data_IF_867773912982
#
_entry.id   IF_867773912982
#
_cell.length_a   1.000
_cell.length_b   1.000
_cell.length_c   1.000
_cell.angle_alpha   90.00
_cell.angle_beta   90.00
_cell.angle_gamma   90.00
#
_symmetry.space_group_name_H-M   'P 1'
#
loop_
_entity.id
_entity.type
_entity.pdbx_description
1 polymer ?
#
# COMPACT_ATOMS: atom_id res chain seq x y z
N UNK A 1 -1.07 20.07 -9.83
CA UNK A 1 -0.18 20.28 -8.99
C UNK A 1 -0.69 19.18 -7.41
N UNK A 2 -0.13 18.18 -6.67
CA UNK A 2 -1.12 17.61 -5.88
C UNK A 2 -0.65 18.65 -4.32
N UNK A 3 -1.53 18.88 -3.60
CA UNK A 3 -1.04 19.72 -2.30
C UNK A 3 -0.88 18.99 -1.53
N UNK A 4 -1.26 17.39 -1.15
CA UNK A 4 -0.16 16.72 -0.30
C UNK A 4 1.33 16.79 0.15
N UNK A 5 2.18 16.90 -1.49
CA UNK A 5 3.19 16.89 -1.28
C UNK A 5 3.88 17.83 -0.03
N UNK A 6 3.68 18.81 -0.12
CA UNK A 6 4.55 19.77 1.12
C UNK A 6 4.17 19.20 2.08
N UNK A 7 3.08 19.17 2.42
CA UNK A 7 2.71 18.30 3.88
C UNK A 7 3.47 17.22 3.77
N UNK A 8 3.55 15.84 3.43
CA UNK A 8 4.43 14.72 3.47
C UNK A 8 5.61 15.04 3.54
N UNK A 9 6.33 15.52 2.86
CA UNK A 9 7.43 16.26 3.36
C UNK A 9 7.96 16.90 4.58
N UNK A 10 6.59 17.21 5.20
CA UNK A 10 6.99 17.93 6.75
C UNK A 10 7.30 16.46 7.58
N UNK A 11 6.81 15.01 7.20
CA UNK A 11 6.83 13.94 8.02
C UNK A 11 8.15 13.14 8.04
N UNK A 12 8.94 13.90 9.12
CA UNK A 12 10.23 13.52 9.25
C UNK A 12 10.89 12.07 10.48
N UNK A 13 9.34 12.01 11.21
CA UNK A 13 9.12 10.76 12.22
C UNK A 13 7.84 10.10 12.01
N UNK A 14 8.04 8.74 12.84
CA UNK A 14 6.70 8.13 12.74
C UNK A 14 5.47 8.69 13.16
N UNK A 15 4.42 8.87 11.88
CA UNK A 15 3.24 9.48 12.48
C UNK A 15 2.06 8.66 12.09
N UNK A 16 1.35 8.49 12.59
CA UNK A 16 -0.13 8.24 12.76
C UNK A 16 -1.17 8.98 11.93
N UNK A 17 -1.50 8.11 10.56
CA UNK A 17 -2.34 8.77 9.36
C UNK A 17 -3.72 7.88 9.10
N UNK A 18 -4.37 8.23 8.88
CA UNK A 18 -5.66 7.88 7.89
C UNK A 18 -5.17 8.15 6.46
N UNK A 19 -5.47 7.40 5.82
CA UNK A 19 -5.15 6.63 4.62
C UNK A 19 -6.03 6.34 3.65
N UNK A 20 -6.39 7.11 2.60
CA UNK A 20 -7.40 6.88 1.45
C UNK A 20 -6.16 6.75 0.22
N UNK A 21 -6.68 5.77 -0.61
CA UNK A 21 -6.17 5.51 -1.78
C UNK A 21 -7.05 4.98 -2.91
N UNK A 22 -6.93 5.16 -4.25
CA UNK A 22 -7.83 4.85 -4.86
C UNK A 22 -6.79 4.45 -6.32
N UNK A 23 -6.90 2.85 -6.63
CA UNK A 23 -5.76 2.50 -6.90
C UNK A 23 -6.24 1.44 -8.59
N UNK A 24 -6.03 1.20 -9.18
CA UNK A 24 -6.07 -0.04 -10.44
C UNK A 24 -5.72 -1.36 -9.43
N UNK A 25 -6.62 -2.33 -9.74
CA UNK A 25 -6.07 -3.64 -9.21
C UNK A 25 -5.69 -4.79 -10.21
N UNK A 26 -4.72 -5.47 -9.47
CA UNK A 26 -4.10 -6.58 -10.45
C UNK A 26 -5.15 -7.71 -11.11
N UNK A 27 -5.66 -7.62 -12.32
CA UNK A 27 -6.67 -8.21 -12.87
C UNK A 27 -6.29 -9.35 -13.63
N UNK A 28 -6.46 -10.28 -14.38
CA UNK A 28 -6.48 -11.33 -15.12
C UNK A 28 -6.82 -10.47 -16.28
N UNK A 29 -6.46 -10.79 -18.02
CA UNK A 29 -6.75 -10.67 -18.86
C UNK A 29 -8.66 -11.35 -19.43
N UNK A 30 -8.35 -12.39 -19.15
CA UNK A 30 -9.64 -13.11 -19.48
C UNK A 30 -9.65 -14.12 -18.80
N UNK A 31 -11.28 -14.58 -18.70
CA UNK A 31 -11.80 -15.82 -17.81
C UNK A 31 -11.09 -16.99 -18.16
N UNK A 32 -11.41 -18.05 -17.04
CA UNK A 32 -11.06 -19.51 -17.56
C UNK A 32 -11.57 -19.88 -19.01
N UNK A 33 -12.48 -19.40 -19.37
CA UNK A 33 -13.07 -19.56 -20.63
C UNK A 33 -12.89 -19.13 -21.65
N UNK A 34 -12.31 -18.26 -21.27
CA UNK A 34 -11.49 -17.22 -22.74
C UNK A 34 -12.17 -15.87 -22.76
N UNK A 35 -12.79 -15.24 -21.93
CA UNK A 35 -13.87 -14.13 -22.17
C UNK A 35 -13.10 -13.16 -21.99
N UNK A 36 -12.60 -12.13 -22.62
CA UNK A 36 -12.01 -10.91 -22.10
C UNK A 36 -12.70 -10.32 -21.04
N UNK A 37 -11.81 -9.75 -19.98
CA UNK A 37 -11.82 -8.97 -19.01
C UNK A 37 -12.81 -7.74 -19.21
N UNK A 38 -14.16 -7.37 -18.85
CA UNK A 38 -15.16 -5.91 -19.12
C UNK A 38 -14.28 -4.78 -18.10
N UNK A 39 -13.44 -5.30 -17.23
CA UNK A 39 -13.24 -4.44 -15.98
C UNK A 39 -11.77 -3.33 -16.45
N UNK A 40 -11.49 -4.45 -17.55
CA UNK A 40 -9.95 -3.28 -17.39
C UNK A 40 -9.73 -1.85 -18.09
N UNK A 41 -9.48 -1.38 -16.99
CA UNK A 41 -8.55 -0.08 -17.17
C UNK A 41 -10.44 0.95 -16.63
N UNK A 42 -11.10 -0.17 -16.83
CA UNK A 42 -12.66 0.66 -15.47
C UNK A 42 -12.21 0.62 -14.39
N UNK A 43 -11.38 -0.55 -13.43
CA UNK A 43 -12.01 -1.22 -12.15
C UNK A 43 -10.84 0.05 -11.49
N UNK A 44 -11.48 0.42 -10.28
CA UNK A 44 -10.57 1.26 -9.65
C UNK A 44 -10.93 0.32 -7.78
N UNK A 45 -10.26 -0.03 -7.11
CA UNK A 45 -10.18 -0.09 -5.93
C UNK A 45 -9.68 0.96 -4.85
N UNK A 46 -11.10 1.83 -3.79
CA UNK A 46 -10.64 2.63 -3.05
C UNK A 46 -10.46 1.92 -1.95
N UNK A 47 -9.51 2.19 -0.71
CA UNK A 47 -9.16 1.76 0.04
C UNK A 47 -9.00 2.22 1.12
N UNK A 48 -9.51 2.60 2.05
CA UNK A 48 -9.58 3.62 3.93
C UNK A 48 -8.61 2.23 4.85
N UNK A 49 -7.79 3.14 5.49
CA UNK A 49 -6.81 2.59 6.51
C UNK A 49 -5.88 3.25 7.27
N UNK A 50 -5.81 2.83 8.62
CA UNK A 50 -5.20 3.65 9.12
C UNK A 50 -3.18 2.87 8.93
N UNK A 51 -2.08 3.97 8.87
CA UNK A 51 -1.07 3.49 8.53
C UNK A 51 -0.04 4.44 8.91
N UNK A 52 1.40 3.68 9.25
CA UNK A 52 2.72 5.05 9.92
C UNK A 52 3.17 5.44 8.59
N UNK A 53 3.60 6.84 8.49
CA UNK A 53 4.45 7.03 7.95
C UNK A 53 5.68 7.42 8.60
N UNK A 54 6.76 7.99 7.37
CA UNK A 54 8.31 7.67 8.31
C UNK A 54 8.60 6.69 9.21
N UNK A 55 8.25 5.26 8.99
CA UNK A 55 8.29 3.96 9.45
C UNK A 55 9.41 3.59 9.19
N UNK A 56 10.77 3.27 10.04
CA UNK A 56 11.75 2.30 9.72
C UNK A 56 11.01 0.75 10.11
N UNK A 57 11.12 0.45 8.53
CA UNK A 57 10.63 -1.13 8.27
C UNK A 57 11.12 -2.24 9.18
N UNK A 58 13.05 -2.20 9.00
CA UNK A 58 13.54 -2.80 9.87
C UNK A 58 13.58 -2.67 11.15
N UNK A 59 13.32 -1.60 11.75
CA UNK A 59 13.44 -1.67 13.39
C UNK A 59 11.97 -1.75 13.99
N UNK A 60 10.64 -1.84 13.23
CA UNK A 60 9.16 -2.13 13.16
C UNK A 60 9.12 -3.95 12.82
N UNK A 61 9.96 -4.63 11.88
CA UNK A 61 9.64 -6.01 12.02
C UNK A 61 10.97 -6.47 13.43
N UNK A 62 11.93 -6.28 13.71
CA UNK A 62 12.61 -6.41 15.21
C UNK A 62 11.39 -6.39 16.29
N UNK A 63 11.24 -5.21 16.44
CA UNK A 63 10.44 -4.77 17.61
C UNK A 63 8.88 -5.79 17.94
N UNK A 64 8.61 -6.66 16.20
CA UNK A 64 7.16 -7.37 16.13
C UNK A 64 8.57 -8.67 16.92
N UNK A 65 9.18 -9.09 16.39
CA UNK A 65 10.26 -9.85 16.67
C UNK A 65 10.36 -10.40 17.88
N UNK A 66 10.73 -9.38 19.01
CA UNK A 66 11.15 -9.00 20.25
C UNK A 66 9.60 -9.52 21.24
N UNK A 67 8.93 -8.94 20.94
CA UNK A 67 7.25 -9.20 20.92
C UNK A 67 7.08 -10.87 20.70
N UNK A 68 7.37 -11.52 20.00
CA UNK A 68 7.00 -13.00 19.96
C UNK A 68 8.01 -13.71 20.17
N UNK A 69 9.13 -13.13 21.00
CA UNK A 69 10.31 -13.82 21.90
C UNK A 69 11.24 -14.60 21.02
N UNK A 70 11.74 -14.01 19.45
CA UNK A 70 12.26 -13.97 18.58
C UNK A 70 13.61 -13.29 18.70
N UNK A 71 14.47 -13.73 17.73
CA UNK A 71 15.61 -12.94 17.46
C UNK A 71 15.79 -11.71 16.83
N UNK A 72 15.92 -10.46 17.09
CA UNK A 72 15.95 -9.36 16.69
C UNK A 72 17.15 -8.83 15.51
N UNK A 73 17.26 -9.70 14.55
CA UNK A 73 18.26 -9.61 13.65
C UNK A 73 17.84 -9.59 12.08
N UNK A 74 16.29 -8.93 12.13
CA UNK A 74 16.07 -8.79 10.52
C UNK A 74 16.46 -7.89 10.01
N UNK A 75 17.11 -8.19 9.13
CA UNK A 75 18.31 -6.81 8.17
C UNK A 75 17.18 -6.73 6.91
N UNK A 76 16.71 -5.92 7.11
CA UNK A 76 16.05 -5.45 5.64
C UNK A 76 16.96 -5.32 3.88
N UNK A 77 16.65 -5.68 3.25
CA UNK A 77 16.95 -5.76 1.62
C UNK A 77 17.31 -4.14 1.63
N UNK A 78 18.12 -3.65 0.70
CA UNK A 78 18.19 -2.32 -0.12
C UNK A 78 17.17 -2.47 -1.03
N UNK A 79 16.36 -1.64 -1.42
CA UNK A 79 15.07 -1.31 -2.36
C UNK A 79 15.20 -1.94 -3.72
N UNK A 80 14.67 -2.33 -4.22
CA UNK A 80 14.79 -2.62 -5.78
C UNK A 80 14.24 -1.82 -6.78
N UNK A 81 13.49 -0.38 -6.01
CA UNK A 81 13.44 -0.34 -7.24
C UNK A 81 13.07 1.41 -6.69
N UNK A 82 12.73 2.08 -7.31
CA UNK A 82 12.80 3.99 -6.66
C UNK A 82 14.08 4.28 -5.83
N UNK A 83 14.54 5.62 -5.35
CA UNK A 83 14.96 6.12 -4.74
C UNK A 83 14.39 7.05 -3.35
N UNK A 84 14.56 6.04 -1.99
CA UNK A 84 13.98 7.14 -1.23
C UNK A 84 14.31 8.94 -1.14
N UNK A 85 13.02 10.17 -0.79
CA UNK A 85 13.74 10.37 -0.53
C UNK A 85 14.01 11.03 1.29
N UNK A 86 15.10 11.57 1.46
CA UNK A 86 15.68 11.08 2.55
C UNK A 86 15.04 12.26 3.78
N UNK A 87 14.83 12.15 4.95
CA UNK A 87 13.57 12.47 5.81
C UNK A 87 11.94 12.82 5.52
N UNK A 88 11.65 12.01 4.59
CA UNK A 88 10.54 11.97 4.02
C UNK A 88 9.87 10.63 3.83
N UNK A 89 8.48 10.15 3.96
CA UNK A 89 7.75 8.51 3.67
C UNK A 89 7.58 8.57 1.76
N UNK A 90 8.40 9.51 1.34
CA UNK A 90 8.61 9.48 -0.25
C UNK A 90 9.96 9.00 -1.18
N UNK A 91 8.84 7.90 -2.23
CA UNK A 91 9.88 7.35 -3.44
C UNK A 91 9.76 8.66 -4.56
N UNK A 92 11.08 8.71 -5.20
CA UNK A 92 10.96 9.20 -6.19
C UNK A 92 11.37 7.28 -7.09
N UNK A 93 10.14 7.84 -8.34
CA UNK A 93 10.76 6.41 -9.60
C UNK A 93 9.90 7.16 -10.69
N UNK A 94 11.08 7.26 -11.83
CA UNK A 94 10.74 7.79 -13.20
C UNK A 94 9.52 9.37 -13.33
N UNK A 95 10.56 9.80 -12.52
CA UNK A 95 9.57 11.09 -12.42
C UNK A 95 8.60 11.13 -11.65
N UNK A 96 8.08 9.94 -11.03
CA UNK A 96 6.50 10.13 -10.27
C UNK A 96 7.10 9.96 -8.41
N UNK A 97 5.97 10.52 -7.70
CA UNK A 97 6.46 10.23 -6.64
C UNK A 97 5.42 9.39 -6.03
N UNK A 98 5.64 8.45 -5.15
CA UNK A 98 5.22 6.98 -4.72
C UNK A 98 5.64 7.83 -3.10
N UNK A 99 4.30 7.44 -2.02
CA UNK A 99 4.24 7.46 -0.70
C UNK A 99 4.32 5.98 0.20
N UNK A 100 5.43 5.79 0.66
CA UNK A 100 5.31 4.65 1.51
C UNK A 100 4.92 4.64 2.65
N UNK A 101 3.96 3.61 2.99
CA UNK A 101 3.59 3.63 4.70
C UNK A 101 3.24 1.84 4.97
N UNK A 102 3.52 1.75 6.34
CA UNK A 102 3.39 0.87 6.80
C UNK A 102 1.63 0.28 7.19
N UNK A 103 0.93 -0.17 6.68
CA UNK A 103 -0.19 -1.21 6.99
C UNK A 103 -0.28 -1.37 8.56
N UNK A 104 -1.77 -0.13 9.39
CA UNK A 104 -1.25 -0.78 10.50
C UNK A 104 -3.15 -1.89 11.01
N UNK A 105 -4.20 -0.85 9.97
CA UNK A 105 -5.51 -1.22 9.79
C UNK A 105 -6.03 -0.78 8.55
N UNK A 106 -6.87 -1.83 8.11
CA UNK A 106 -7.60 -1.66 7.13
C UNK A 106 -9.38 -1.56 7.78
N UNK A 107 -9.88 -0.36 7.28
CA UNK A 107 -10.99 -0.47 7.42
C UNK A 107 -12.53 -0.67 6.37
N UNK A 108 -12.01 0.30 4.90
CA UNK A 108 -12.90 -0.27 4.13
C UNK A 108 -11.89 -0.53 2.78
N UNK A 109 -12.73 -1.67 2.25
CA UNK A 109 -12.44 -1.82 0.98
C UNK A 109 -13.63 -1.81 -0.03
N UNK A 110 -13.52 -1.10 -1.26
CA UNK A 110 -14.79 -1.00 -2.41
C UNK A 110 -14.06 -1.22 -3.37
N UNK A 111 -14.83 -1.23 -4.42
CA UNK A 111 -14.23 -1.40 -5.80
C UNK A 111 -15.29 -0.56 -6.64
N UNK A 112 -14.94 0.29 -7.55
CA UNK A 112 -15.82 0.94 -8.57
C UNK A 112 -15.30 0.87 -9.62
N UNK A 113 -16.67 1.36 -10.43
CA UNK A 113 -16.91 0.91 -12.24
C UNK A 113 -17.29 2.43 -12.23
N UNK A 114 -16.21 2.84 -13.17
CA UNK A 114 -16.46 4.03 -13.92
C UNK A 114 -17.61 5.50 -12.50
N UNK A 115 -16.49 4.75 -11.61
CA UNK A 115 -17.69 5.91 -10.40
C UNK A 115 -18.32 5.54 -9.55
N UNK A 116 -18.86 4.28 -10.08
CA UNK A 116 -20.08 3.89 -9.45
C UNK A 116 -19.73 2.53 -8.43
N UNK A 117 -19.61 2.35 -6.91
CA UNK A 117 -19.51 1.36 -6.44
C UNK A 117 -20.36 0.33 -6.82
N UNK A 118 -19.68 -1.67 -6.81
CA UNK A 118 -20.38 -2.32 -7.23
C UNK A 118 -20.09 -3.26 -6.39
N UNK A 119 -20.62 -4.84 -6.49
CA UNK A 119 -20.26 -5.89 -5.07
C UNK A 119 -19.14 -6.09 -5.64
N UNK A 120 -18.49 -7.05 -4.54
CA UNK A 120 -17.01 -7.32 -4.97
C UNK A 120 -16.99 -8.30 -5.79
N UNK A 121 -18.16 -9.82 -5.62
CA UNK A 121 -18.37 -10.80 -6.60
C UNK A 121 -18.61 -10.66 -7.84
N UNK A 122 -18.78 -9.39 -7.92
CA UNK A 122 -19.15 -8.87 -9.26
C UNK A 122 -17.47 -9.09 -10.08
N UNK A 123 -16.32 -8.49 -9.27
CA UNK A 123 -15.04 -8.50 -9.68
C UNK A 123 -14.45 -9.68 -9.53
N UNK A 124 -14.24 -9.89 -8.27
CA UNK A 124 -13.87 -11.14 -7.59
C UNK A 124 -13.07 -12.02 -8.46
N UNK A 125 -13.60 -12.67 -9.29
CA UNK A 125 -13.43 -13.63 -10.65
C UNK A 125 -12.50 -13.08 -11.33
N UNK A 126 -12.23 -11.89 -11.39
CA UNK A 126 -10.85 -10.62 -12.49
C UNK A 126 -9.94 -10.98 -11.65
N UNK A 127 -9.82 -10.34 -10.36
CA UNK A 127 -8.52 -10.24 -9.84
C UNK A 127 -7.68 -11.83 -8.90
N UNK A 128 -6.26 -11.22 -9.28
CA UNK A 128 -5.19 -11.71 -9.02
C UNK A 128 -5.21 -11.92 -7.73
N UNK A 129 -4.93 -13.32 -6.92
CA UNK A 129 -4.92 -13.06 -5.88
C UNK A 129 -3.46 -12.51 -5.50
N UNK A 130 -3.25 -12.16 -4.27
CA UNK A 130 -2.18 -11.34 -3.57
C UNK A 130 -0.96 -12.09 -3.32
N UNK A 131 0.06 -12.53 -3.52
CA UNK A 131 0.87 -12.86 -3.07
C UNK A 131 1.28 -13.37 -1.73
N UNK A 132 1.50 -14.08 -0.83
CA UNK A 132 1.72 -13.82 0.51
C UNK A 132 3.42 -13.75 0.53
N UNK A 133 4.06 -12.81 1.65
CA UNK A 133 4.95 -12.38 1.61
C UNK A 133 5.63 -13.19 2.80
N UNK A 134 6.47 -14.84 3.06
CA UNK A 134 7.18 -15.70 3.28
C UNK A 134 8.27 -15.34 4.11
N UNK A 135 8.57 -14.04 4.44
CA UNK A 135 9.92 -13.87 4.17
C UNK A 135 10.39 -13.26 6.08
N UNK A 136 9.38 -12.93 6.85
CA UNK A 136 9.73 -12.13 8.19
C UNK A 136 9.59 -13.00 9.19
N UNK A 137 8.99 -14.12 8.95
CA UNK A 137 9.06 -16.09 10.00
C UNK A 137 8.02 -14.58 11.50
N UNK A 138 7.49 -14.32 10.69
CA UNK A 138 6.08 -13.29 12.13
C UNK A 138 4.96 -13.86 11.78
N UNK A 139 4.17 -14.21 13.07
CA UNK A 139 2.53 -14.36 13.01
C UNK A 139 2.16 -13.12 12.21
N UNK A 140 2.13 -11.58 12.95
CA UNK A 140 1.88 -10.00 12.56
C UNK A 140 2.89 -10.12 11.85
N UNK A 141 2.87 -9.68 10.46
CA UNK A 141 3.84 -9.21 9.76
C UNK A 141 3.17 -8.36 9.49
N UNK A 142 4.20 -7.17 9.30
CA UNK A 142 4.75 -5.53 9.22
C UNK A 142 4.13 -5.25 7.33
N UNK A 143 3.03 -4.72 6.88
CA UNK A 143 2.85 -4.50 5.75
C UNK A 143 3.15 -3.27 5.44
N UNK A 144 4.63 -3.71 4.66
CA UNK A 144 4.76 -2.07 3.88
C UNK A 144 4.57 -2.39 2.55
N UNK A 145 4.10 -0.81 2.14
CA UNK A 145 3.47 -1.00 0.88
C UNK A 145 3.57 0.56 0.52
N UNK A 146 3.57 0.53 -1.18
CA UNK A 146 3.60 2.03 -1.36
C UNK A 146 2.47 2.03 -2.59
N UNK A 147 1.81 3.72 -2.73
CA UNK A 147 1.02 3.93 -3.41
C UNK A 147 1.52 5.16 -4.58
N UNK A 148 1.17 5.27 -5.64
CA UNK A 148 2.06 6.38 -6.21
C UNK A 148 0.72 7.55 -6.01
N UNK A 149 1.49 9.04 -5.58
CA UNK A 149 0.85 10.08 -4.92
C UNK A 149 -0.05 10.66 -5.46
N UNK A 150 -0.23 10.44 -6.94
CA UNK A 150 -1.52 10.52 -7.72
C UNK A 150 -2.74 9.97 -7.30
N UNK A 151 -2.30 8.63 -7.10
CA UNK A 151 -3.70 7.49 -6.29
C UNK A 151 -4.00 7.76 -5.04
N UNK A 152 -2.96 8.65 -4.24
CA UNK A 152 -3.27 9.41 -2.53
C UNK A 152 -4.87 10.52 -2.43
N UNK A 153 -5.67 9.81 -1.99
CA UNK A 153 -7.12 10.86 -2.05
C UNK A 153 -7.02 11.50 -1.04
N UNK A 154 -6.92 10.85 0.01
CA UNK A 154 -6.82 11.89 1.22
C UNK A 154 -5.83 11.23 2.21
N UNK A 155 -5.27 12.47 2.94
CA UNK A 155 -4.27 11.64 4.23
C UNK A 155 -4.68 12.89 5.36
N UNK A 156 -5.08 11.82 6.96
CA UNK A 156 -5.36 12.75 7.62
C UNK A 156 -4.50 12.43 8.93
N UNK A 157 -3.55 13.34 9.50
CA UNK A 157 -2.70 13.20 10.49
C UNK A 157 -3.97 12.98 11.98
N UNK A 158 -3.65 12.14 12.62
CA UNK A 158 -4.36 11.20 13.86
C UNK A 158 -3.55 12.33 15.33
#
# INVERSE_FOLDING_TARGET
>A
MNHLEPLLRGINEKTLVSLETLTEPRMTKKSDAGDPNPFTGRLRKRTRMDCYLGSNYAKEVNERREREGKPADFVSKPRAWGKAIEATPLIEHKEELYLEYLVDQVHQVNYEVDGFIVPESLVEPWLVDGSKSSRQGLENQAIIRTAKLANVVDVQIQ
#
